data_IF_406041506086
#
_entry.id   IF_406041506086
#
_cell.length_a   1.000
_cell.length_b   1.000
_cell.length_c   1.000
_cell.angle_alpha   90.00
_cell.angle_beta   90.00
_cell.angle_gamma   90.00
#
_symmetry.space_group_name_H-M   'P 1'
#
loop_
_entity.id
_entity.type
_entity.pdbx_description
1 polymer ?
#
# COMPACT_ATOMS: atom_id res chain seq x y z
N UNK A 1 13.49 17.40 22.02
CA UNK A 1 13.71 16.07 20.92
C UNK A 1 12.53 17.13 20.01
N UNK A 2 13.60 17.94 18.68
CA UNK A 2 12.31 18.65 18.23
C UNK A 2 11.43 17.68 16.85
N UNK A 3 10.21 18.71 16.46
CA UNK A 3 9.49 17.82 15.51
C UNK A 3 9.99 17.07 14.58
N UNK A 4 11.40 17.59 13.93
CA UNK A 4 12.24 16.91 13.31
C UNK A 4 12.42 15.73 13.50
N UNK A 5 12.79 15.22 14.59
CA UNK A 5 13.30 14.14 15.22
C UNK A 5 11.98 13.04 14.90
N UNK A 6 10.97 13.50 15.26
CA UNK A 6 9.72 12.26 15.29
C UNK A 6 9.69 12.03 13.55
N UNK A 7 9.81 13.06 12.67
CA UNK A 7 9.83 12.30 11.04
C UNK A 7 10.70 11.19 10.81
N UNK A 8 11.72 11.37 11.12
CA UNK A 8 12.84 10.24 10.85
C UNK A 8 12.71 9.27 11.71
N UNK A 9 11.74 9.07 12.69
CA UNK A 9 11.80 7.68 13.02
C UNK A 9 10.69 7.38 12.54
N UNK A 10 9.61 7.87 12.08
CA UNK A 10 8.60 7.54 10.98
C UNK A 10 9.50 6.86 9.80
N UNK A 11 10.07 8.07 9.15
CA UNK A 11 10.84 7.55 8.04
C UNK A 11 11.43 6.12 8.10
N UNK A 12 12.02 5.85 9.40
CA UNK A 12 13.17 4.45 9.49
C UNK A 12 11.92 3.51 9.45
N UNK A 13 10.69 3.62 10.53
CA UNK A 13 9.68 2.91 11.17
C UNK A 13 9.33 2.01 9.49
N UNK A 14 8.73 3.14 8.52
CA UNK A 14 8.16 2.74 7.30
C UNK A 14 9.04 2.58 6.60
N UNK A 15 10.46 2.74 6.40
CA UNK A 15 11.17 2.14 5.46
C UNK A 15 11.66 0.70 5.90
N UNK A 16 11.52 0.21 7.00
CA UNK A 16 11.61 -1.19 7.34
C UNK A 16 10.86 -1.94 6.96
N UNK A 17 9.56 -2.12 6.75
CA UNK A 17 8.40 -2.81 5.97
C UNK A 17 7.88 -2.51 5.00
N UNK A 18 7.76 -0.90 4.85
CA UNK A 18 7.21 -1.12 3.13
C UNK A 18 8.36 -0.51 1.85
N UNK A 19 9.84 -0.17 2.66
CA UNK A 19 10.31 0.08 1.53
C UNK A 19 10.84 1.62 1.07
N UNK A 20 11.53 1.73 0.41
CA UNK A 20 12.54 3.33 0.68
C UNK A 20 11.02 4.21 -0.32
N UNK A 21 10.25 3.36 -1.36
CA UNK A 21 8.99 4.42 -1.73
C UNK A 21 8.20 4.97 -1.02
N UNK A 22 7.45 4.41 0.06
CA UNK A 22 6.75 4.93 0.77
C UNK A 22 7.39 5.37 2.21
N UNK A 23 8.78 5.43 2.24
CA UNK A 23 9.45 5.98 3.31
C UNK A 23 9.81 7.46 2.48
N UNK A 24 9.91 7.59 1.17
CA UNK A 24 10.46 8.80 0.29
C UNK A 24 8.79 10.11 0.54
N UNK A 25 7.95 9.38 0.42
CA UNK A 25 6.52 10.03 0.66
C UNK A 25 6.43 10.53 2.07
N UNK A 26 7.02 9.86 2.86
CA UNK A 26 7.23 10.45 4.12
C UNK A 26 7.76 11.29 4.72
N UNK A 27 9.18 11.68 4.01
CA UNK A 27 9.43 12.43 4.16
C UNK A 27 9.15 13.68 4.05
N UNK A 28 8.37 13.90 2.50
CA UNK A 28 7.65 15.33 1.72
C UNK A 28 6.50 15.53 2.81
N UNK A 29 5.67 14.51 3.33
CA UNK A 29 4.85 14.66 4.29
C UNK A 29 4.50 15.85 5.40
N UNK A 30 5.82 16.26 5.77
CA UNK A 30 5.93 16.98 6.79
C UNK A 30 5.35 16.43 8.26
N UNK A 31 6.35 17.37 9.21
CA UNK A 31 6.02 17.04 10.63
C UNK A 31 4.40 16.79 11.33
N UNK A 32 4.03 17.55 10.93
CA UNK A 32 2.96 17.52 11.73
C UNK A 32 1.72 16.25 11.45
N UNK A 33 2.19 16.05 9.86
CA UNK A 33 1.71 13.98 10.16
C UNK A 33 2.34 12.78 10.59
N UNK A 34 3.56 13.46 11.18
CA UNK A 34 4.71 12.19 11.78
C UNK A 34 3.58 11.28 12.62
N UNK A 35 2.29 11.84 13.46
CA UNK A 35 1.90 10.73 14.21
C UNK A 35 0.86 10.08 13.69
N UNK A 36 0.16 10.37 12.68
CA UNK A 36 -0.86 10.23 12.03
C UNK A 36 0.04 9.04 10.88
N UNK A 37 0.96 8.84 10.63
CA UNK A 37 1.84 8.26 9.48
C UNK A 37 2.39 6.85 10.30
N UNK A 38 3.00 6.94 11.37
CA UNK A 38 3.03 6.16 12.42
C UNK A 38 1.73 5.22 12.58
N UNK A 39 0.87 5.80 13.13
CA UNK A 39 -0.07 5.08 13.69
C UNK A 39 -0.69 4.13 12.51
N UNK A 40 -0.89 4.96 11.15
CA UNK A 40 -1.12 4.17 9.78
C UNK A 40 -0.41 3.14 9.61
N UNK A 41 0.64 3.32 9.89
CA UNK A 41 1.94 2.38 9.21
C UNK A 41 1.75 0.58 10.36
N UNK A 42 1.29 1.51 11.97
CA UNK A 42 1.27 0.25 12.57
C UNK A 42 0.24 -0.79 12.71
N UNK A 43 -0.64 0.01 12.20
CA UNK A 43 -2.30 -0.11 11.87
C UNK A 43 -2.19 -1.51 10.91
N UNK A 44 -1.70 -1.33 9.69
CA UNK A 44 -2.01 -1.90 8.21
C UNK A 44 -1.52 -3.53 8.47
N UNK A 45 -0.48 -3.76 9.29
CA UNK A 45 -0.24 -5.48 9.59
C UNK A 45 -1.61 -5.92 10.58
N UNK A 46 -2.40 -5.59 11.18
CA UNK A 46 -2.51 -6.13 12.09
C UNK A 46 -4.69 -6.52 11.55
N UNK A 47 -4.55 -5.52 10.31
CA UNK A 47 -5.90 -5.06 9.81
C UNK A 47 -6.31 -7.09 9.12
N UNK A 48 -6.89 -7.44 9.25
CA UNK A 48 -7.99 -8.73 8.50
C UNK A 48 -7.88 -8.66 7.14
N UNK A 49 -8.03 -9.39 5.86
CA UNK A 49 -7.59 -9.37 4.67
C UNK A 49 -9.28 -8.14 4.33
N UNK A 50 -10.77 -8.00 4.42
CA UNK A 50 -11.40 -7.34 4.30
C UNK A 50 -11.49 -6.05 4.74
N UNK A 51 -11.30 -5.83 6.10
CA UNK A 51 -10.81 -4.20 6.20
C UNK A 51 -9.90 -3.88 6.28
N UNK A 52 -8.57 -4.46 5.73
CA UNK A 52 -7.79 -4.03 4.91
C UNK A 52 -7.82 -3.55 3.45
N UNK A 53 -8.67 -4.11 2.91
CA UNK A 53 -9.51 -3.67 1.76
C UNK A 53 -10.27 -2.76 1.54
N UNK A 54 -11.13 -2.15 2.67
CA UNK A 54 -11.44 -0.76 2.88
C UNK A 54 -11.17 0.25 3.53
N UNK A 55 -9.44 -0.28 4.30
CA UNK A 55 -8.96 0.73 4.47
C UNK A 55 -8.20 1.22 3.06
N UNK A 56 -7.98 0.45 2.62
CA UNK A 56 -6.69 0.59 1.01
C UNK A 56 -7.59 1.47 -0.06
N UNK A 57 -9.08 1.14 0.37
CA UNK A 57 -9.75 1.87 -0.28
C UNK A 57 -10.03 3.51 -0.37
N UNK A 58 -10.26 3.67 0.76
CA UNK A 58 -10.22 5.14 1.47
C UNK A 58 -8.81 5.82 0.48
N UNK A 59 -7.86 5.02 1.55
CA UNK A 59 -6.31 5.38 1.03
C UNK A 59 -5.96 5.28 -0.32
N UNK A 60 -6.46 5.03 -1.52
CA UNK A 60 -6.26 4.96 -2.58
C UNK A 60 -7.10 6.41 -3.16
N UNK A 61 -8.55 6.48 -2.72
CA UNK A 61 -9.70 7.51 -2.69
C UNK A 61 -8.95 8.98 -2.81
N UNK A 62 -8.38 9.02 -1.35
CA UNK A 62 -7.91 10.06 -0.63
C UNK A 62 -6.69 10.63 -1.60
N UNK A 63 -5.82 9.52 -1.88
CA UNK A 63 -4.75 9.66 -2.71
C UNK A 63 -4.93 10.52 -3.71
N UNK A 64 -5.90 10.09 -5.00
CA UNK A 64 -6.27 10.49 -6.39
C UNK A 64 -7.22 11.85 -6.52
N UNK A 65 -8.06 11.93 -5.42
CA UNK A 65 -8.31 13.05 -4.92
C UNK A 65 -7.38 14.41 -4.90
N UNK A 66 -6.20 13.83 -4.13
CA UNK A 66 -5.40 15.17 -3.69
C UNK A 66 -4.41 15.66 -4.76
N UNK A 67 -5.07 16.50 -5.26
CA UNK A 67 -4.55 17.04 -6.27
C UNK A 67 -2.65 17.80 -6.09
N UNK A 68 -1.76 18.17 -6.74
CA UNK A 68 -0.55 18.08 -6.11
C UNK A 68 0.16 19.47 -5.26
N UNK A 69 -1.07 19.85 -4.47
CA UNK A 69 -1.00 21.49 -3.57
C UNK A 69 -0.08 20.53 -2.86
N UNK A 70 0.42 21.43 -2.33
CA UNK A 70 1.84 21.44 -0.64
C UNK A 70 0.26 20.93 0.48
N UNK A 71 1.32 19.77 1.12
CA UNK A 71 0.53 19.23 2.27
C UNK A 71 -0.38 17.92 1.47
N UNK A 72 -0.29 17.41 0.40
CA UNK A 72 -1.15 16.28 0.07
C UNK A 72 -0.34 14.93 0.06
N UNK A 73 1.07 15.33 0.47
CA UNK A 73 1.77 14.03 0.46
C UNK A 73 1.88 13.43 1.44
N UNK A 74 0.89 13.55 2.71
CA UNK A 74 0.47 12.35 3.84
C UNK A 74 -0.32 11.04 3.06
N UNK A 75 -1.12 11.68 2.33
CA UNK A 75 -2.12 10.58 1.19
C UNK A 75 -1.33 10.10 0.69
N UNK A 76 -0.73 10.75 -0.07
CA UNK A 76 0.15 9.62 -0.74
C UNK A 76 0.87 9.03 -0.45
N UNK A 77 1.52 8.86 0.87
CA UNK A 77 2.42 7.96 2.03
C UNK A 77 1.82 7.02 2.48
N UNK A 78 0.24 7.72 2.36
CA UNK A 78 -0.80 6.18 2.81
C UNK A 78 -0.78 5.43 1.77
N UNK A 79 -1.12 5.81 0.53
CA UNK A 79 -1.55 4.99 -0.71
C UNK A 79 0.08 4.19 -1.11
N UNK A 80 1.22 4.57 -0.54
CA UNK A 80 2.34 3.69 -0.98
C UNK A 80 2.78 2.37 0.32
N UNK A 81 2.02 2.89 1.62
CA UNK A 81 2.52 1.83 2.43
C UNK A 81 1.19 1.18 2.26
N UNK A 82 -0.27 1.75 1.39
CA UNK A 82 -1.05 0.30 1.50
C UNK A 82 -0.96 -0.75 0.22
N UNK A 83 -0.12 -0.22 -1.30
CA UNK A 83 0.65 -1.14 -1.93
C UNK A 83 1.46 -1.70 -1.59
N UNK A 84 2.34 -1.56 -0.60
CA UNK A 84 3.77 -2.64 -0.09
C UNK A 84 3.07 -3.35 0.72
N UNK A 85 2.33 -2.91 1.90
CA UNK A 85 1.28 -3.83 2.63
C UNK A 85 0.74 -5.13 1.62
N UNK A 86 0.23 -4.52 0.87
CA UNK A 86 -0.78 -5.98 -0.10
C UNK A 86 0.18 -6.61 -0.95
N UNK A 87 1.43 -6.05 -0.87
CA UNK A 87 2.24 -6.55 -2.25
C UNK A 87 2.96 -8.03 -0.64
N UNK A 88 3.14 -7.68 0.43
CA UNK A 88 3.41 -8.63 1.53
C UNK A 88 3.04 -9.25 2.10
N UNK A 89 1.58 -9.24 1.90
CA UNK A 89 0.14 -10.24 2.17
C UNK A 89 0.21 -11.28 1.21
N UNK A 90 1.04 -10.64 -0.28
CA UNK A 90 0.73 -11.71 -1.63
C UNK A 90 1.71 -12.57 -1.34
N UNK A 91 2.97 -11.78 -0.71
CA UNK A 91 3.94 -12.63 -0.63
C UNK A 91 4.03 -13.94 0.48
N UNK A 92 3.61 -13.48 1.74
CA UNK A 92 2.85 -14.50 2.57
C UNK A 92 2.01 -15.48 2.67
N UNK A 93 1.07 -15.38 1.45
CA UNK A 93 -0.01 -16.11 1.05
C UNK A 93 1.27 -17.35 0.22
N UNK A 94 2.51 -17.25 -0.42
CA UNK A 94 3.06 -18.04 -1.08
C UNK A 94 3.46 -17.85 -2.61
N UNK A 95 2.97 -16.57 -2.42
CA UNK A 95 3.36 -15.66 -3.90
C UNK A 95 5.08 -15.12 -4.31
N UNK A 96 5.28 -15.44 -5.25
CA UNK A 96 6.39 -14.38 -5.43
C UNK A 96 6.15 -12.72 -5.67
N UNK A 97 7.48 -12.38 -4.84
CA UNK A 97 7.05 -10.77 -4.63
C UNK A 97 6.96 -9.86 -6.10
N UNK A 98 7.16 -10.93 -6.94
CA UNK A 98 6.76 -10.05 -8.60
C UNK A 98 5.74 -10.48 -8.95
N UNK A 99 5.32 -11.09 -8.19
CA UNK A 99 3.78 -11.65 -9.10
C UNK A 99 3.06 -10.34 -9.81
N UNK A 100 2.38 -9.91 -10.43
CA UNK A 100 1.41 -9.15 -11.44
C UNK A 100 0.03 -9.01 -10.26
N UNK A 101 -0.38 -10.31 -9.69
CA UNK A 101 -1.46 -10.33 -8.80
C UNK A 101 -1.72 -9.96 -7.73
N UNK A 102 -1.42 -8.77 -7.07
CA UNK A 102 -1.62 -8.22 -5.64
C UNK A 102 -3.22 -8.14 -5.60
N UNK A 103 -3.99 -9.43 -5.36
CA UNK A 103 -5.01 -9.18 -5.47
C UNK A 103 -6.04 -8.24 -4.36
N UNK A 104 -5.69 -8.17 -3.04
CA UNK A 104 -6.28 -7.23 -2.26
C UNK A 104 -6.30 -6.03 -2.46
N UNK A 105 -4.81 -5.45 -3.29
CA UNK A 105 -4.46 -3.69 -3.71
C UNK A 105 -5.53 -3.90 -4.85
N UNK A 106 -6.00 -4.82 -5.76
CA UNK A 106 -6.49 -4.82 -7.25
C UNK A 106 -7.94 -4.60 -6.54
N UNK A 107 -8.37 -5.45 -5.48
CA UNK A 107 -10.06 -5.14 -4.58
C UNK A 107 -10.09 -3.94 -4.35
N UNK A 108 -9.24 -3.18 -3.57
CA UNK A 108 -9.12 -2.29 -2.99
C UNK A 108 -9.38 -0.77 -4.05
N UNK A 109 -8.74 -0.86 -5.12
CA UNK A 109 -8.39 -0.30 -6.14
C UNK A 109 -10.03 -0.12 -7.25
N UNK A 110 -10.28 -1.32 -7.36
CA UNK A 110 -11.71 -1.42 -7.65
C UNK A 110 -12.86 -0.88 -7.24
N UNK A 111 -12.78 -0.85 -5.84
CA UNK A 111 -13.77 -0.48 -4.60
C UNK A 111 -13.44 1.35 -4.82
N UNK A 112 -12.14 1.95 -4.89
CA UNK A 112 -12.08 3.60 -4.86
C UNK A 112 -12.55 4.05 -6.26
N UNK A 113 -12.59 3.04 -6.97
CA UNK A 113 -13.26 3.17 -8.27
C UNK A 113 -14.28 3.51 -8.32
N UNK A 114 -15.37 2.41 -7.42
CA UNK A 114 -16.90 2.45 -7.50
C UNK A 114 -17.09 3.77 -6.49
N UNK A 115 -16.37 3.85 -5.69
CA UNK A 115 -16.95 4.55 -4.50
C UNK A 115 -16.50 6.44 -5.05
N UNK A 116 -15.61 6.14 -5.91
CA UNK A 116 -15.46 7.94 -6.23
C UNK A 116 -15.41 7.98 -7.74
N UNK A 117 -15.91 9.21 -8.40
CA UNK A 117 -15.84 9.50 -9.88
C UNK A 117 -14.18 9.44 -10.97
N UNK A 118 -13.68 8.94 -10.01
CA UNK A 118 -11.84 8.50 -10.48
C UNK A 118 -12.62 7.91 -12.07
N UNK A 119 -11.75 8.27 -13.14
CA UNK A 119 -11.72 7.99 -14.32
C UNK A 119 -11.34 6.02 -14.25
N UNK A 120 -11.96 5.16 -15.02
CA UNK A 120 -11.75 3.88 -14.80
C UNK A 120 -10.42 3.70 -15.38
N UNK A 121 -9.71 3.04 -14.54
CA UNK A 121 -8.83 1.66 -14.53
C UNK A 121 -7.39 1.33 -13.80
N UNK A 122 -7.37 0.35 -13.01
CA UNK A 122 -6.06 -0.20 -13.17
C UNK A 122 -6.01 -1.61 -14.32
N UNK A 123 -5.17 -1.74 -14.84
CA UNK A 123 -5.33 -2.87 -15.58
C UNK A 123 -5.83 -4.35 -15.63
N UNK A 124 -6.66 -4.99 -16.50
CA UNK A 124 -7.01 -6.45 -15.45
C UNK A 124 -5.76 -6.99 -15.68
N UNK A 125 -5.28 -7.10 -13.78
CA UNK A 125 -4.19 -7.80 -13.52
C UNK A 125 -4.10 -8.42 -14.12
N UNK A 126 -3.05 -9.27 -14.86
CA UNK A 126 -2.71 -10.42 -15.29
C UNK A 126 -2.50 -11.49 -14.29
N UNK A 127 -3.34 -12.73 -14.62
CA UNK A 127 -3.54 -13.83 -13.69
C UNK A 127 -2.22 -13.82 -13.67
N UNK A 128 -2.60 -13.88 -11.48
CA UNK A 128 -1.04 -14.64 -10.96
C UNK A 128 -1.04 -15.86 -11.70
N UNK A 129 0.31 -15.86 -12.05
CA UNK A 129 0.83 -17.16 -12.94
C UNK A 129 1.51 -18.05 -11.62
N UNK A 130 1.91 -17.31 -10.56
CA UNK A 130 3.11 -18.34 -9.62
C UNK A 130 2.28 -19.21 -9.15
N UNK A 131 1.46 -19.56 -8.51
CA UNK A 131 0.27 -20.77 -8.40
C UNK A 131 0.67 -21.80 -9.44
N UNK A 132 0.45 -21.30 -10.68
CA UNK A 132 0.25 -22.33 -12.03
C UNK A 132 1.72 -23.15 -12.33
N UNK A 133 2.96 -22.45 -12.07
CA UNK A 133 4.28 -22.75 -11.81
C UNK A 133 4.44 -23.85 -10.83
N UNK A 134 3.92 -23.77 -9.69
CA UNK A 134 4.11 -24.36 -8.59
C UNK A 134 3.38 -25.86 -8.55
N UNK A 135 2.54 -25.67 -9.24
CA UNK A 135 1.49 -26.96 -9.20
C UNK A 135 2.10 -27.87 -10.50
N UNK A 136 3.00 -27.11 -11.68
CA UNK A 136 3.40 -27.89 -12.71
C UNK A 136 4.44 -28.54 -11.88
N UNK A 137 5.39 -27.75 -11.08
CA UNK A 137 6.85 -28.17 -10.51
C UNK A 137 6.15 -29.72 -10.03
N UNK A 138 5.17 -29.50 -9.14
CA UNK A 138 5.07 -30.89 -8.25
C UNK A 138 4.43 -31.57 -8.48
N UNK A 139 3.70 -31.74 -9.93
CA UNK A 139 3.58 -32.90 -10.85
C UNK A 139 4.45 -33.00 -11.78
N UNK A 140 5.68 -32.70 -11.61
CA UNK A 140 6.47 -33.52 -12.69
C UNK A 140 7.79 -33.55 -11.66
N UNK A 141 7.59 -33.79 -10.17
CA UNK A 141 8.44 -34.30 -9.42
C UNK A 141 7.94 -35.39 -8.73
#
# INVERSE_FOLDING_TARGET
>A
MGQTGRMSDVARLVEARYGALARNEVAVAGPEHAAELAAFAELLPILDDATFVVVAAEAIAASAGAASADGAQHVHARHAMVRAEAVLRHVDAGHAAHCPGVRLYALAYARAVRDTHLDPAPPAEPECTCGARAVEQRRAS
#
